data_IF_365813127917
#
_entry.id   IF_365813127917
#
_cell.length_a   1.000
_cell.length_b   1.000
_cell.length_c   1.000
_cell.angle_alpha   90.00
_cell.angle_beta   90.00
_cell.angle_gamma   90.00
#
_symmetry.space_group_name_H-M   'P 1'
#
loop_
_entity.id
_entity.type
_entity.pdbx_description
1 polymer ?
#
# COMPACT_ATOMS: atom_id res chain seq x y z
N UNK A 1 -28.33 -14.10 2.63
CA UNK A 1 -28.25 -12.38 3.15
C UNK A 1 -27.32 -11.94 3.20
N UNK A 2 -26.64 -10.92 2.47
CA UNK A 2 -24.97 -10.19 2.60
C UNK A 2 -25.48 -9.38 3.51
N UNK A 3 -25.38 -9.34 4.88
CA UNK A 3 -25.11 -8.41 5.62
C UNK A 3 -23.96 -7.26 4.83
N UNK A 4 -25.31 -6.31 5.02
CA UNK A 4 -24.72 -5.08 4.57
C UNK A 4 -24.21 -4.22 5.43
N UNK A 5 -22.94 -4.55 5.95
CA UNK A 5 -21.81 -3.47 7.01
C UNK A 5 -21.75 -2.19 6.63
N UNK A 6 -22.33 -1.50 7.37
CA UNK A 6 -22.39 -0.46 7.11
C UNK A 6 -21.37 0.36 7.16
N UNK A 7 -20.80 1.38 6.31
CA UNK A 7 -19.33 2.23 5.73
C UNK A 7 -19.43 2.86 7.38
N UNK A 8 -18.12 2.11 8.18
CA UNK A 8 -17.62 2.94 9.08
C UNK A 8 -17.28 4.32 8.93
N UNK A 9 -17.41 5.62 9.25
CA UNK A 9 -16.86 6.96 8.71
C UNK A 9 -15.47 7.00 9.27
N UNK A 10 -14.27 7.20 8.36
CA UNK A 10 -12.92 6.77 8.56
C UNK A 10 -12.92 8.13 9.29
N UNK A 11 -11.65 7.56 10.68
CA UNK A 11 -11.16 8.99 11.30
C UNK A 11 -10.22 9.78 11.04
N UNK A 12 -9.63 10.53 11.26
CA UNK A 12 -8.37 11.56 10.56
C UNK A 12 -7.64 11.04 10.89
N UNK A 13 -7.75 10.05 12.68
CA UNK A 13 -6.24 8.72 12.77
C UNK A 13 -6.33 8.18 12.10
N UNK A 14 -7.37 6.80 11.48
CA UNK A 14 -7.33 5.87 10.42
C UNK A 14 -6.21 6.75 9.10
N UNK A 15 -6.73 7.85 8.51
CA UNK A 15 -6.08 8.25 7.39
C UNK A 15 -4.92 9.07 7.49
N UNK A 16 -4.49 9.56 8.74
CA UNK A 16 -3.29 9.62 8.72
C UNK A 16 -2.16 7.94 9.21
N UNK A 17 -2.89 7.07 9.64
CA UNK A 17 -2.25 5.71 9.80
C UNK A 17 -2.16 4.60 8.17
N UNK A 18 -3.11 5.42 7.64
CA UNK A 18 -3.19 4.98 5.60
C UNK A 18 -2.03 6.07 5.28
N UNK A 19 -1.55 7.04 4.96
CA UNK A 19 -0.89 8.03 4.66
C UNK A 19 1.02 7.33 5.31
N UNK A 20 1.18 7.07 6.67
CA UNK A 20 2.60 6.67 6.97
C UNK A 20 2.13 5.21 6.73
N UNK A 21 1.44 4.47 6.50
CA UNK A 21 1.80 2.74 5.34
C UNK A 21 2.04 3.03 4.55
N UNK A 22 1.59 3.99 3.36
CA UNK A 22 1.81 4.68 1.90
C UNK A 22 3.27 5.29 2.08
N UNK A 23 3.58 5.84 2.99
CA UNK A 23 5.19 6.35 3.26
C UNK A 23 6.14 4.93 3.43
N UNK A 24 5.45 4.22 4.26
CA UNK A 24 6.84 2.92 4.35
C UNK A 24 6.64 2.58 3.43
N UNK A 25 5.74 2.08 2.51
CA UNK A 25 6.00 1.32 0.96
C UNK A 25 6.71 2.22 0.16
N UNK A 26 6.60 3.36 -0.08
CA UNK A 26 7.40 3.82 -0.82
C UNK A 26 9.10 4.02 -0.54
N UNK A 27 9.53 4.09 0.79
CA UNK A 27 11.24 3.69 1.34
C UNK A 27 11.14 2.00 1.41
N UNK A 28 10.32 0.99 1.36
CA UNK A 28 10.82 0.10 1.07
C UNK A 28 10.84 -0.35 -0.42
N UNK A 29 9.93 0.13 -1.46
CA UNK A 29 9.91 0.63 -2.87
C UNK A 29 11.74 1.16 -3.28
N UNK A 30 12.03 1.92 -2.23
CA UNK A 30 13.19 2.92 -2.83
C UNK A 30 14.65 1.93 -2.44
N UNK A 31 14.36 1.63 -1.69
CA UNK A 31 15.43 0.51 -1.42
C UNK A 31 15.53 -1.19 -2.32
N UNK A 32 14.80 -1.09 -2.86
CA UNK A 32 13.98 -2.28 -3.38
C UNK A 32 14.98 -2.03 -5.19
N UNK A 33 14.63 -0.42 -5.44
CA UNK A 33 15.12 0.00 -6.58
C UNK A 33 16.72 0.19 -6.70
N UNK A 34 17.25 0.63 -5.48
CA UNK A 34 18.48 0.81 -5.38
C UNK A 34 19.29 -0.74 -5.61
N UNK A 35 18.63 -1.96 -4.93
CA UNK A 35 19.43 -2.98 -4.86
C UNK A 35 19.77 -3.53 -6.15
N UNK A 36 18.40 -3.11 -7.00
CA UNK A 36 18.09 -3.74 -8.49
C UNK A 36 19.12 -2.78 -9.09
N UNK A 37 19.59 -1.52 -8.93
CA UNK A 37 20.55 -1.14 -10.06
C UNK A 37 22.34 -1.32 -9.62
N UNK A 38 22.21 -1.95 -8.48
CA UNK A 38 23.61 -1.94 -7.81
C UNK A 38 24.07 -3.45 -8.00
N UNK A 39 22.83 -4.15 -8.22
CA UNK A 39 23.01 -5.69 -8.40
C UNK A 39 23.39 -6.28 -10.36
N UNK A 40 24.70 -7.11 -10.07
CA UNK A 40 25.44 -7.60 -11.57
C UNK A 40 24.42 -8.78 -11.51
N UNK A 41 24.07 -9.36 -10.54
CA UNK A 41 23.31 -11.01 -10.83
C UNK A 41 22.07 -11.26 -11.54
N UNK A 42 21.82 -11.46 -12.43
CA UNK A 42 20.12 -11.67 -13.52
C UNK A 42 19.67 -12.36 -12.33
N UNK A 43 19.80 -13.58 -11.50
CA UNK A 43 18.88 -13.80 -10.61
C UNK A 43 18.46 -13.33 -9.18
N UNK A 44 19.56 -12.50 -8.78
CA UNK A 44 18.96 -11.78 -7.79
C UNK A 44 17.81 -10.52 -8.11
N UNK A 45 18.53 -10.16 -9.09
CA UNK A 45 17.78 -8.81 -9.82
C UNK A 45 16.28 -9.18 -9.96
N UNK A 46 16.07 -10.52 -10.82
CA UNK A 46 14.70 -10.92 -10.89
C UNK A 46 13.77 -11.37 -9.60
N UNK A 47 14.70 -11.96 -8.60
CA UNK A 47 13.68 -11.86 -6.97
C UNK A 47 13.75 -10.25 -6.55
N UNK A 48 14.51 -9.32 -6.72
CA UNK A 48 14.37 -7.92 -6.34
C UNK A 48 12.97 -7.50 -6.60
N UNK A 49 12.81 -7.66 -8.00
CA UNK A 49 11.81 -7.52 -8.96
C UNK A 49 10.48 -8.07 -8.21
N UNK A 50 10.66 -9.00 -8.13
CA UNK A 50 9.50 -10.04 -7.87
C UNK A 50 8.85 -9.51 -6.07
N UNK A 51 10.03 -9.13 -5.17
CA UNK A 51 9.49 -8.51 -4.17
C UNK A 51 9.19 -6.86 -4.12
N UNK A 52 9.35 -6.25 -5.20
CA UNK A 52 9.02 -4.87 -5.48
C UNK A 52 7.81 -5.14 -5.77
N UNK A 53 7.19 -5.93 -6.75
CA UNK A 53 5.98 -6.02 -7.14
C UNK A 53 5.26 -6.40 -6.24
N UNK A 54 5.19 -6.95 -5.20
CA UNK A 54 4.25 -7.54 -4.43
C UNK A 54 4.61 -6.61 -3.30
N UNK A 55 5.37 -6.13 -2.60
CA UNK A 55 5.06 -4.58 -2.21
C UNK A 55 3.89 -3.58 -3.25
N UNK A 56 4.30 -3.49 -3.92
CA UNK A 56 3.35 -2.30 -4.44
C UNK A 56 2.03 -2.78 -4.77
N UNK A 57 1.40 -4.26 -5.13
CA UNK A 57 0.53 -4.90 -4.97
C UNK A 57 -0.06 -4.80 -3.59
N UNK A 58 0.71 -5.34 -2.44
CA UNK A 58 -0.27 -5.40 -1.19
C UNK A 58 -0.35 -4.10 -0.61
N UNK A 59 0.20 -2.09 -0.92
CA UNK A 59 0.14 -1.28 -0.80
C UNK A 59 -1.29 -1.02 -1.97
N UNK A 60 -1.07 -1.55 -2.90
CA UNK A 60 -2.01 -0.95 -3.84
C UNK A 60 -3.75 -1.03 -3.17
N UNK A 61 -4.06 -2.84 -3.20
CA UNK A 61 -4.97 -2.97 -2.14
C UNK A 61 -5.33 -1.96 -0.87
N UNK A 62 -4.49 -1.69 -0.09
CA UNK A 62 -4.31 -0.96 1.29
C UNK A 62 -4.26 0.32 0.59
N UNK A 63 -4.29 0.59 -0.45
CA UNK A 63 -5.09 1.86 -1.18
C UNK A 63 -6.56 2.06 -1.34
N UNK A 64 -6.68 0.96 -2.60
CA UNK A 64 -7.91 0.83 -2.77
C UNK A 64 -8.90 0.67 -1.78
N UNK A 65 -8.76 -0.14 -0.49
CA UNK A 65 -9.43 -0.31 0.46
C UNK A 65 -9.91 0.92 0.89
N UNK A 66 -8.87 1.63 1.34
CA UNK A 66 -9.23 3.27 2.16
C UNK A 66 -9.93 4.00 1.00
N UNK A 67 -10.06 4.00 -0.61
CA UNK A 67 -10.51 4.92 -1.09
C UNK A 67 -12.10 4.62 -1.20
N UNK A 68 -11.98 2.85 -0.83
CA UNK A 68 -13.58 2.34 -1.09
C UNK A 68 -14.17 2.74 0.12
N UNK A 69 -13.77 2.58 1.27
CA UNK A 69 -14.26 3.57 2.50
C UNK A 69 -14.25 4.94 2.59
N UNK A 70 -13.32 5.40 1.90
CA UNK A 70 -13.60 7.06 2.09
C UNK A 70 -15.01 7.30 1.28
N UNK A 71 -15.01 6.93 0.08
CA UNK A 71 -16.12 6.62 -0.85
C UNK A 71 -17.37 6.44 -0.59
N UNK A 72 -17.27 5.34 0.52
CA UNK A 72 -18.41 4.82 1.03
C UNK A 72 -19.00 5.30 1.88
N UNK A 73 -18.32 5.90 2.87
CA UNK A 73 -18.53 6.68 4.57
C UNK A 73 -18.27 8.09 4.89
N UNK A 74 -17.38 8.85 4.13
CA UNK A 74 -16.72 10.32 4.08
C UNK A 74 -15.68 10.63 5.24
N UNK A 75 -15.12 11.24 5.11
CA UNK A 75 -13.84 11.37 5.96
C UNK A 75 -14.82 12.16 6.90
N UNK A 76 -14.79 11.66 8.12
CA UNK A 76 -15.68 12.44 9.63
C UNK A 76 -14.51 13.72 9.69
N UNK A 77 -15.03 15.05 10.29
CA UNK A 77 -13.70 15.94 11.00
C UNK A 77 -13.32 15.69 12.09
#
# INVERSE_FOLDING_TARGET
MAEKTTPMPLSAADAVAYFQCCGDAFACLSVIMGAIQDDDNPSTTDALIVAGMHVADRFARVANTWRDEAAAGGLKP
#
